data_IF_746712756245
#
_entry.id   IF_746712756245
#
_cell.length_a   1.000
_cell.length_b   1.000
_cell.length_c   1.000
_cell.angle_alpha   90.00
_cell.angle_beta   90.00
_cell.angle_gamma   90.00
#
_symmetry.space_group_name_H-M   'P 1'
#
loop_
_entity.id
_entity.type
_entity.pdbx_description
1 polymer ?
#
# COMPACT_ATOMS: atom_id res chain seq x y z
N UNK A 1 14.13 1.00 8.13
CA UNK A 1 13.92 0.53 7.38
C UNK A 1 15.07 -0.51 6.78
N UNK A 2 15.54 0.38 6.22
CA UNK A 2 17.07 -0.90 5.36
C UNK A 2 18.22 -1.22 6.24
N UNK A 3 18.07 -1.12 7.83
CA UNK A 3 19.12 -2.22 8.84
C UNK A 3 18.17 -2.95 9.14
N UNK A 4 17.01 -3.04 8.90
CA UNK A 4 16.24 -3.80 9.42
C UNK A 4 15.62 -5.29 7.90
N UNK A 5 16.43 -4.68 6.97
CA UNK A 5 16.71 -5.88 5.71
C UNK A 5 15.69 -5.37 4.43
N UNK A 6 14.92 -4.72 4.67
CA UNK A 6 13.87 -3.59 3.49
C UNK A 6 14.97 -3.25 2.23
N UNK A 7 14.12 -3.82 1.09
CA UNK A 7 14.59 -2.92 -0.06
C UNK A 7 13.69 -1.65 0.04
N UNK A 8 14.07 -0.32 0.26
CA UNK A 8 13.24 1.13 0.26
C UNK A 8 13.17 1.36 -1.08
N UNK A 9 12.37 2.19 -1.84
CA UNK A 9 12.05 2.94 -2.66
C UNK A 9 13.20 4.72 -2.71
N UNK A 10 13.88 4.69 -3.20
CA UNK A 10 15.26 5.85 -2.73
C UNK A 10 14.67 7.21 -4.04
N UNK A 11 13.65 7.21 -4.72
CA UNK A 11 13.12 8.20 -5.44
C UNK A 11 12.13 7.98 -6.42
N UNK A 12 11.74 8.81 -7.36
CA UNK A 12 10.75 8.47 -8.08
C UNK A 12 11.50 7.75 -9.83
N UNK A 13 12.94 8.09 -10.01
CA UNK A 13 13.45 7.64 -11.05
C UNK A 13 13.21 5.89 -11.09
N UNK A 14 12.71 5.15 -12.54
CA UNK A 14 12.67 4.02 -12.54
C UNK A 14 13.89 2.98 -11.81
N UNK A 15 14.98 3.43 -12.06
CA UNK A 15 15.98 2.95 -10.92
C UNK A 15 16.38 2.94 -9.87
N UNK A 16 15.20 4.18 -9.10
CA UNK A 16 15.17 4.13 -7.78
C UNK A 16 13.77 3.58 -7.45
N UNK A 17 12.91 2.63 -8.07
CA UNK A 17 11.84 2.44 -7.82
C UNK A 17 11.62 0.86 -7.74
N UNK A 18 11.19 0.73 -6.96
CA UNK A 18 11.07 -1.13 -6.39
C UNK A 18 9.57 -1.74 -7.20
N UNK A 19 9.89 -2.40 -8.30
CA UNK A 19 8.55 -3.31 -8.91
C UNK A 19 8.59 -5.03 -8.51
N UNK A 20 7.59 -5.30 -8.18
CA UNK A 20 7.44 -6.51 -7.93
C UNK A 20 6.17 -7.37 -9.26
N UNK A 21 6.46 -8.12 -9.47
CA UNK A 21 5.66 -8.87 -10.38
C UNK A 21 4.21 -9.29 -9.56
N UNK A 22 3.32 -9.05 -10.54
CA UNK A 22 1.84 -9.46 -10.34
C UNK A 22 1.37 -10.61 -11.25
N UNK A 23 1.93 -10.64 -12.22
CA UNK A 23 1.37 -11.01 -13.58
C UNK A 23 2.67 -11.45 -14.78
N UNK A 24 3.14 -13.19 -14.37
CA UNK A 24 4.08 -14.27 -15.07
C UNK A 24 2.68 -13.93 -16.49
N UNK A 25 3.91 -13.33 -18.19
CA UNK A 25 3.23 -14.20 -19.21
C UNK A 25 4.16 -15.42 -19.49
N UNK A 26 4.56 -15.13 -20.97
CA UNK A 26 5.38 -16.41 -21.59
C UNK A 26 6.37 -16.40 -21.00
N UNK A 27 7.25 -18.06 -21.03
CA UNK A 27 8.04 -18.23 -20.35
C UNK A 27 8.61 -17.54 -19.39
N UNK A 28 7.46 -17.31 -18.20
CA UNK A 28 8.00 -17.13 -16.74
C UNK A 28 8.32 -15.61 -16.68
N UNK A 29 8.28 -14.81 -17.88
CA UNK A 29 8.55 -12.84 -17.74
C UNK A 29 7.60 -12.29 -16.99
N UNK A 30 8.11 -11.57 -16.36
CA UNK A 30 6.93 -10.52 -15.39
C UNK A 30 6.25 -9.58 -16.54
N UNK A 31 4.80 -9.61 -17.07
CA UNK A 31 4.03 -9.23 -17.73
C UNK A 31 3.70 -7.82 -17.16
N UNK A 32 2.98 -7.61 -15.77
CA UNK A 32 2.43 -6.64 -15.06
C UNK A 32 3.11 -6.66 -13.83
N UNK A 33 3.76 -5.44 -13.62
CA UNK A 33 4.63 -5.23 -12.41
C UNK A 33 3.93 -3.94 -11.83
N UNK A 34 3.57 -4.07 -10.22
CA UNK A 34 3.38 -2.55 -9.46
C UNK A 34 4.84 -2.47 -8.67
N UNK A 35 4.57 -1.13 -8.45
CA UNK A 35 5.84 -0.41 -7.54
C UNK A 35 5.54 -0.49 -6.37
N UNK A 36 6.20 -0.29 -4.79
CA UNK A 36 5.75 -0.69 -3.77
C UNK A 36 7.03 0.12 -3.55
N UNK A 37 6.44 0.82 -2.13
CA UNK A 37 7.81 1.90 -1.39
C UNK A 37 8.86 1.11 -0.79
N UNK A 38 8.67 0.02 -0.26
CA UNK A 38 9.48 -0.79 0.47
C UNK A 38 8.86 -2.61 0.75
N UNK A 39 10.19 -3.39 0.49
CA UNK A 39 10.02 -4.74 0.55
C UNK A 39 10.58 -5.45 1.20
N UNK A 40 10.39 -6.63 2.16
CA UNK A 40 11.33 -7.21 2.97
C UNK A 40 11.20 -8.68 1.96
N UNK A 41 11.96 -9.20 1.16
CA UNK A 41 12.10 -10.49 0.64
C UNK A 41 11.97 -11.59 1.00
N UNK A 42 12.72 -11.74 2.50
CA UNK A 42 12.74 -12.87 3.11
C UNK A 42 11.43 -13.22 3.84
N UNK A 43 10.67 -12.10 4.19
CA UNK A 43 9.67 -12.39 5.08
C UNK A 43 8.35 -12.19 4.38
N UNK A 44 8.60 -11.55 3.09
CA UNK A 44 7.46 -11.40 2.27
C UNK A 44 6.98 -10.12 2.54
N UNK A 45 7.10 -8.96 3.67
CA UNK A 45 6.55 -7.92 4.30
C UNK A 45 6.51 -6.93 2.68
N UNK A 46 5.29 -6.38 2.33
CA UNK A 46 5.25 -4.90 1.57
C UNK A 46 4.71 -3.93 2.42
N UNK A 47 5.43 -2.56 1.99
CA UNK A 47 5.21 -1.68 2.55
C UNK A 47 4.57 -0.42 1.78
N UNK A 48 3.07 0.35 1.79
CA UNK A 48 2.91 1.02 1.29
C UNK A 48 2.58 2.51 2.22
N UNK A 49 3.25 4.12 2.12
CA UNK A 49 3.66 5.34 3.08
C UNK A 49 2.71 6.39 2.14
N UNK A 50 1.36 6.41 2.35
CA UNK A 50 0.71 7.46 2.05
C UNK A 50 1.21 9.12 2.82
N UNK A 51 1.67 9.54 2.25
CA UNK A 51 2.20 11.10 2.45
C UNK A 51 0.98 12.26 1.74
N UNK A 52 0.22 12.11 1.19
CA UNK A 52 0.05 13.23 0.59
C UNK A 52 -1.70 13.22 0.33
N UNK A 53 -2.10 13.53 -1.00
CA UNK A 53 -3.51 14.29 -1.54
C UNK A 53 -3.99 12.78 -1.53
N UNK A 54 -3.16 11.79 -1.79
CA UNK A 54 -4.23 10.43 -1.85
C UNK A 54 -5.38 9.68 -0.49
N UNK A 55 -4.62 10.97 0.35
CA UNK A 55 -6.09 10.48 1.51
C UNK A 55 -6.96 10.97 1.76
N UNK A 56 -7.04 12.21 0.27
CA UNK A 56 -8.84 12.20 0.08
C UNK A 56 -9.28 11.28 -0.75
N UNK A 57 -8.59 10.26 -1.46
CA UNK A 57 -8.58 9.75 -2.70
C UNK A 57 -8.89 8.18 -2.61
N UNK A 58 -9.66 7.38 -3.42
CA UNK A 58 -9.27 6.07 -3.48
C UNK A 58 -8.07 5.18 -3.33
N UNK A 59 -6.78 6.21 -2.47
CA UNK A 59 -5.68 5.97 -2.89
C UNK A 59 -5.40 4.53 -1.32
N UNK A 60 -6.13 4.83 -0.67
CA UNK A 60 -5.96 3.42 0.73
C UNK A 60 -6.23 2.27 -0.53
N UNK A 61 -7.27 2.53 -0.89
CA UNK A 61 -7.93 1.31 -1.23
C UNK A 61 -7.70 0.45 -2.86
N UNK A 62 -6.63 1.80 -3.39
CA UNK A 62 -5.90 1.44 -4.36
C UNK A 62 -4.96 0.46 -3.98
N UNK A 63 -4.11 1.00 -3.00
CA UNK A 63 -2.58 0.33 -2.68
C UNK A 63 -3.01 -1.02 -1.43
N UNK A 64 -4.79 -1.05 -0.97
CA UNK A 64 -4.67 -2.73 -0.49
C UNK A 64 -5.34 -3.20 -1.93
N UNK A 65 -6.01 -2.97 -2.76
CA UNK A 65 -6.02 -3.69 -3.97
C UNK A 65 -4.14 -4.65 -5.19
N UNK A 66 -3.88 -3.57 -4.69
CA UNK A 66 -2.77 -3.71 -5.87
C UNK A 66 -1.20 -4.00 -5.01
N UNK A 67 -1.29 -4.11 -3.55
CA UNK A 67 -0.64 -4.86 -2.89
C UNK A 67 -0.99 -6.09 -2.88
N UNK A 68 -2.61 -6.31 -2.45
CA UNK A 68 -3.09 -7.87 -2.53
C UNK A 68 -2.63 -8.29 -3.93
N UNK A 69 -1.73 -8.26 -5.00
CA UNK A 69 -1.46 -8.61 -6.51
C UNK A 69 -0.43 -8.89 -6.30
N UNK A 70 0.32 -8.88 -5.80
CA UNK A 70 2.26 -8.64 -5.34
C UNK A 70 2.61 -10.46 -5.20
N UNK A 71 2.80 -10.93 -6.06
CA UNK A 71 2.70 -12.52 -5.79
C UNK A 71 3.66 -13.12 -4.74
N UNK A 72 4.58 -12.66 -4.30
CA UNK A 72 5.20 -12.60 -3.00
C UNK A 72 5.07 -11.51 -2.02
N UNK A 73 3.38 -10.98 -1.52
CA UNK A 73 3.71 -10.17 -0.34
C UNK A 73 2.90 -11.12 0.27
N UNK A 74 3.03 -11.52 1.39
CA UNK A 74 3.08 -12.53 2.60
C UNK A 74 1.85 -11.66 3.77
N UNK A 75 2.77 -10.68 4.01
CA UNK A 75 2.25 -9.27 4.81
C UNK A 75 2.27 -7.63 3.91
N UNK A 76 1.01 -7.19 4.36
CA UNK A 76 0.90 -5.87 4.34
C UNK A 76 1.07 -4.63 5.69
N UNK A 77 2.13 -3.77 5.32
CA UNK A 77 2.08 -2.68 6.00
C UNK A 77 1.39 -1.41 5.30
N UNK A 78 0.46 -0.45 5.97
CA UNK A 78 -0.03 0.85 5.64
C UNK A 78 0.18 1.73 6.24
N UNK A 79 0.80 2.68 5.98
CA UNK A 79 0.90 3.48 6.97
C UNK A 79 0.68 5.23 6.55
N UNK A 80 -0.54 5.64 6.89
CA UNK A 80 -1.53 6.50 6.55
C UNK A 80 -1.50 7.29 7.68
N UNK A 81 -1.23 8.72 7.38
CA UNK A 81 -1.50 9.68 8.50
C UNK A 81 -2.99 9.87 9.05
N UNK A 82 -2.86 9.93 10.44
CA UNK A 82 -4.27 10.03 11.34
C UNK A 82 -4.86 11.35 10.66
N UNK A 83 -4.93 12.25 10.34
CA UNK A 83 -5.78 13.03 10.27
C UNK A 83 -4.70 13.91 8.63
N UNK A 84 -5.31 14.00 7.96
CA UNK A 84 -5.16 14.78 6.29
C UNK A 84 -5.70 16.14 6.48
N UNK A 85 -5.37 17.23 6.33
CA UNK A 85 -5.11 18.48 5.98
C UNK A 85 -5.54 19.25 4.95
N UNK A 86 -6.74 19.84 3.53
CA UNK A 86 -6.23 20.19 2.44
C UNK A 86 -7.49 21.09 2.19
N UNK A 87 -6.40 22.06 1.67
CA UNK A 87 -7.45 23.22 0.64
C UNK A 87 -8.55 22.53 -0.06
N UNK A 88 -9.80 23.22 -0.18
CA UNK A 88 -10.69 22.92 -1.50
C UNK A 88 -11.77 24.68 -1.24
N UNK A 89 -11.71 25.14 -2.33
CA UNK A 89 -12.78 26.19 -2.60
C UNK A 89 -12.02 27.59 -1.72
N UNK A 90 -10.78 27.46 -1.01
CA UNK A 90 -10.23 28.54 -0.55
C UNK A 90 -10.66 28.39 1.42
N UNK A 91 -11.61 27.18 1.28
CA UNK A 91 -11.64 26.53 2.83
C UNK A 91 -10.50 25.62 3.10
N UNK A 92 -10.39 25.77 4.30
CA UNK A 92 -9.06 24.40 5.25
C UNK A 92 -10.58 23.27 5.28
N UNK A 93 -10.29 22.38 4.92
CA UNK A 93 -11.07 20.64 5.58
C UNK A 93 -9.89 19.99 6.17
N UNK A 94 -10.40 18.88 6.64
CA UNK A 94 -9.63 17.79 7.10
C UNK A 94 -10.77 16.59 6.78
N UNK A 95 -9.93 15.43 6.77
CA UNK A 95 -10.65 13.98 7.02
C UNK A 95 -9.54 13.37 7.96
N UNK A 96 -10.16 12.20 8.63
CA UNK A 96 -9.39 11.04 9.35
C UNK A 96 -9.22 10.01 8.56
N UNK A 97 -8.16 10.19 7.91
CA UNK A 97 -7.80 9.45 7.32
C UNK A 97 -7.49 7.61 7.63
N UNK A 98 -6.80 7.68 8.51
CA UNK A 98 -6.88 6.35 9.06
C UNK A 98 -7.50 6.04 9.80
N UNK A 99 -9.09 6.76 10.33
CA UNK A 99 -10.34 5.86 10.87
C UNK A 99 -10.73 5.56 9.14
N UNK A 100 -10.68 5.97 8.50
CA UNK A 100 -11.67 5.68 7.19
C UNK A 100 -10.94 4.29 6.53
N UNK A 101 -9.91 4.26 6.66
CA UNK A 101 -9.08 3.28 6.08
C UNK A 101 -9.08 1.69 7.23
N UNK A 102 -8.99 1.73 8.51
CA UNK A 102 -9.96 1.21 9.32
C UNK A 102 -10.84 0.14 8.69
N UNK A 103 -11.96 1.82 8.32
CA UNK A 103 -13.44 0.68 8.56
C UNK A 103 -13.46 0.13 7.35
N UNK A 104 -12.68 0.58 6.02
CA UNK A 104 -12.58 -0.06 5.18
C UNK A 104 -12.32 -1.37 4.92
N UNK A 105 -11.19 -1.83 5.53
CA UNK A 105 -10.33 -3.13 6.11
C UNK A 105 -11.41 -4.05 6.80
N UNK A 106 -12.07 -3.24 7.88
CA UNK A 106 -13.30 -3.88 8.28
C UNK A 106 -14.05 -4.46 7.95
N UNK A 107 -14.95 -3.41 7.01
CA UNK A 107 -16.04 -3.89 5.98
C UNK A 107 -15.08 -5.36 5.30
N UNK A 108 -14.10 -4.94 4.70
CA UNK A 108 -13.50 -6.57 3.58
C UNK A 108 -13.60 -7.02 4.73
N UNK A 109 -13.17 -7.89 5.97
CA UNK A 109 -13.11 -8.60 6.27
C UNK A 109 -13.94 -9.30 6.87
N UNK A 110 -14.97 -8.07 7.37
CA UNK A 110 -15.98 -8.48 7.60
C UNK A 110 -17.29 -9.28 6.52
N UNK A 111 -17.11 -8.48 5.59
CA UNK A 111 -17.80 -9.10 4.47
C UNK A 111 -17.52 -10.40 3.94
N UNK A 112 -16.28 -11.03 4.04
CA UNK A 112 -15.82 -11.95 3.36
C UNK A 112 -16.06 -12.55 2.10
N UNK A 113 -16.35 -11.24 1.24
CA UNK A 113 -16.77 -11.47 -0.02
C UNK A 113 -15.22 -11.00 -0.63
N UNK A 114 -14.27 -9.97 -0.21
CA UNK A 114 -13.48 -10.38 -1.25
C UNK A 114 -12.26 -11.03 -0.13
N UNK A 115 -11.44 -11.71 -0.11
CA UNK A 115 -10.60 -12.39 0.32
C UNK A 115 -9.01 -11.71 0.30
N UNK A 116 -8.25 -10.67 0.94
CA UNK A 116 -6.93 -10.62 0.56
C UNK A 116 -6.20 -11.63 0.72
N UNK A 117 -4.82 -12.07 0.19
CA UNK A 117 -4.27 -12.59 0.02
C UNK A 117 -2.81 -12.55 0.91
N UNK A 118 -3.12 -12.00 2.17
CA UNK A 118 -2.43 -11.55 2.91
C UNK A 118 -2.67 -12.51 4.44
N UNK A 119 -1.31 -12.88 5.10
CA UNK A 119 -1.54 -13.28 6.86
C UNK A 119 -2.10 -12.71 7.71
N UNK A 120 -1.42 -11.42 7.42
CA UNK A 120 -1.77 -10.27 8.23
C UNK A 120 -1.75 -8.44 7.25
N UNK A 121 -2.34 -7.83 8.09
CA UNK A 121 -2.34 -6.42 7.59
C UNK A 121 -1.82 -5.88 8.61
N UNK A 122 -1.18 -4.51 8.90
CA UNK A 122 -0.84 -4.08 9.53
C UNK A 122 -1.37 -2.13 9.44
N UNK A 123 -2.01 -1.40 10.19
CA UNK A 123 -2.07 -0.39 9.89
C UNK A 123 -1.48 0.99 10.51
N UNK A 124 -0.74 1.97 10.13
CA UNK A 124 -0.17 2.66 11.28
C UNK A 124 -0.84 3.70 11.48
N UNK A 125 -1.10 4.74 11.72
CA UNK A 125 -1.39 6.11 12.10
C UNK A 125 -0.35 6.80 11.83
N UNK A 126 0.35 7.91 11.62
CA UNK A 126 1.19 8.77 12.44
C UNK A 126 0.94 10.34 12.08
#
# INVERSE_FOLDING_TARGET
MEELGFKVEAGKSLDQRIERPVLFGDNGRPEVKYEIDAFHDELGIAVEVEAGRGAMSNAAYRDIIRTSLLLDAEYFVLMIPIEYRYKSNGRVSMTEAFAKTRDQLSAIYASRRLQLPFAAILLIGY
#
